data_IF_208632651801
#
_entry.id   IF_208632651801
#
_cell.length_a   1.000
_cell.length_b   1.000
_cell.length_c   1.000
_cell.angle_alpha   90.00
_cell.angle_beta   90.00
_cell.angle_gamma   90.00
#
_symmetry.space_group_name_H-M   'P 1'
#
loop_
_entity.id
_entity.type
_entity.pdbx_description
1 polymer ?
#
# COMPACT_ATOMS: atom_id res chain seq x y z
N UNK A 1 -3.86 11.24 27.64
CA UNK A 1 -5.11 11.03 27.14
C UNK A 1 -6.11 10.63 28.40
N UNK A 2 -7.52 11.82 29.03
CA UNK A 2 -8.24 11.29 29.07
C UNK A 2 -8.80 9.89 29.42
N UNK A 3 -8.83 9.16 31.04
CA UNK A 3 -9.21 7.79 30.08
C UNK A 3 -10.64 7.96 29.89
N UNK A 4 -11.50 9.08 29.62
CA UNK A 4 -12.81 8.97 29.20
C UNK A 4 -12.80 8.96 27.66
N UNK A 5 -12.02 9.99 27.13
CA UNK A 5 -11.78 10.21 25.60
C UNK A 5 -10.86 8.59 25.59
N UNK A 6 -9.94 8.35 26.27
CA UNK A 6 -9.31 6.79 25.84
C UNK A 6 -10.79 5.65 25.54
N UNK A 7 -11.53 5.54 26.21
CA UNK A 7 -12.24 4.39 26.33
C UNK A 7 -13.45 4.97 24.94
N UNK A 8 -14.18 6.12 24.90
CA UNK A 8 -14.44 6.59 23.54
C UNK A 8 -13.80 6.12 22.30
N UNK A 9 -12.65 6.80 21.91
CA UNK A 9 -12.00 6.29 21.04
C UNK A 9 -11.98 4.94 20.48
N UNK A 10 -11.22 3.67 21.48
CA UNK A 10 -12.01 2.61 21.43
C UNK A 10 -12.87 2.01 20.94
N UNK A 11 -14.05 2.36 21.63
CA UNK A 11 -15.00 2.28 21.18
C UNK A 11 -15.63 2.27 20.00
N UNK A 12 -14.83 3.31 19.46
CA UNK A 12 -15.06 4.08 18.15
C UNK A 12 -14.25 2.98 17.07
N UNK A 13 -12.88 2.88 17.71
CA UNK A 13 -12.46 1.42 16.60
C UNK A 13 -12.93 0.43 16.73
N UNK A 14 -13.67 -0.20 18.20
CA UNK A 14 -14.09 -1.00 18.01
C UNK A 14 -15.25 -1.92 16.90
N UNK A 15 -15.81 -0.60 16.76
CA UNK A 15 -17.29 -0.75 15.93
C UNK A 15 -16.36 -0.82 14.38
N UNK A 16 -15.51 -0.43 13.97
CA UNK A 16 -15.07 -0.05 12.47
C UNK A 16 -15.41 -1.51 11.66
N UNK A 17 -16.00 -1.09 10.94
CA UNK A 17 -16.55 -2.90 10.22
C UNK A 17 -15.28 -2.98 9.09
N UNK A 18 -14.23 -2.14 8.84
CA UNK A 18 -13.25 -2.60 8.13
C UNK A 18 -11.61 -3.14 9.07
N UNK A 19 -11.10 -3.51 8.02
CA UNK A 19 -9.75 -4.21 8.86
C UNK A 19 -8.88 -3.17 9.39
N UNK A 20 -9.30 -1.88 9.72
CA UNK A 20 -8.37 -0.98 10.69
C UNK A 20 -9.67 -1.77 12.40
N UNK A 21 -10.74 -1.68 12.63
CA UNK A 21 -11.15 -2.39 13.34
C UNK A 21 -11.41 -3.83 13.68
N UNK A 22 -10.78 -4.55 13.03
CA UNK A 22 -10.74 -5.94 12.86
C UNK A 22 -9.23 -6.11 13.39
N UNK A 23 -8.04 -5.47 13.17
CA UNK A 23 -6.79 -5.65 13.63
C UNK A 23 -7.26 -5.42 15.48
N UNK A 24 -7.68 -4.00 15.32
CA UNK A 24 -7.77 -3.75 16.51
C UNK A 24 -8.53 -4.57 17.97
N UNK A 25 -9.48 -5.12 17.31
CA UNK A 25 -10.51 -6.12 17.97
C UNK A 25 -9.54 -7.98 17.70
N UNK A 26 -9.03 -7.53 17.25
CA UNK A 26 -7.45 -9.08 17.50
C UNK A 26 -6.43 -8.46 18.78
N UNK A 27 -6.05 -7.59 18.74
CA UNK A 27 -5.08 -7.36 19.44
C UNK A 27 -6.27 -7.02 20.96
N UNK A 28 -7.14 -6.18 21.06
CA UNK A 28 -7.68 -6.45 22.18
C UNK A 28 -8.79 -7.65 22.67
N UNK A 29 -8.64 -8.41 21.74
CA UNK A 29 -8.55 -10.18 22.05
C UNK A 29 -6.98 -10.65 22.96
N UNK A 30 -5.94 -10.06 23.04
CA UNK A 30 -5.09 -10.31 23.89
C UNK A 30 -3.99 -11.16 22.94
N UNK A 31 -4.67 -11.01 21.24
CA UNK A 31 -3.61 -11.86 20.23
C UNK A 31 -2.18 -10.51 20.23
N UNK A 32 -1.09 -11.34 20.06
CA UNK A 32 0.33 -10.55 20.41
C UNK A 32 1.02 -10.48 18.85
N UNK A 33 1.15 -12.02 18.38
CA UNK A 33 1.47 -12.60 17.49
C UNK A 33 1.10 -11.63 16.30
N UNK A 34 1.70 -11.11 15.29
CA UNK A 34 1.04 -10.57 13.98
C UNK A 34 0.88 -11.54 12.82
N UNK A 35 1.55 -12.63 12.89
CA UNK A 35 0.89 -13.88 11.92
C UNK A 35 -0.46 -14.30 12.35
N UNK A 36 -1.07 -14.50 14.00
CA UNK A 36 -2.21 -14.81 13.88
C UNK A 36 -3.22 -13.92 13.89
N UNK A 37 -2.68 -12.17 14.26
CA UNK A 37 -3.94 -11.24 14.45
C UNK A 37 -4.05 -10.91 12.65
N UNK A 38 -3.18 -11.46 11.86
CA UNK A 38 -3.43 -11.47 10.30
C UNK A 38 -4.24 -12.46 9.91
N UNK A 39 -4.27 -13.50 9.91
CA UNK A 39 -5.20 -14.67 10.16
C UNK A 39 -6.71 -14.54 10.76
N UNK A 40 -6.34 -13.72 12.11
CA UNK A 40 -7.93 -13.43 12.22
C UNK A 40 -8.62 -12.08 11.77
N UNK A 41 -7.99 -11.35 11.02
CA UNK A 41 -8.41 -10.05 10.50
C UNK A 41 -8.36 -10.07 9.66
N UNK A 42 -7.90 -10.96 8.45
CA UNK A 42 -8.32 -11.00 7.19
C UNK A 42 -7.43 -10.11 6.56
N UNK A 43 -6.06 -9.83 7.11
CA UNK A 43 -4.99 -8.72 7.25
C UNK A 43 -4.34 -10.01 5.78
N UNK A 44 -3.27 -9.08 4.51
CA UNK A 44 -3.22 -10.14 3.54
C UNK A 44 -1.32 -10.81 4.45
N UNK A 45 -0.85 -10.20 5.02
CA UNK A 45 0.29 -10.46 5.37
C UNK A 45 0.61 -9.85 6.95
N UNK A 46 1.66 -10.09 7.38
CA UNK A 46 2.70 -9.25 9.11
C UNK A 46 3.01 -7.74 8.60
N UNK A 47 3.08 -8.02 7.41
CA UNK A 47 3.50 -6.01 7.33
C UNK A 47 1.83 -4.98 7.28
N UNK A 48 1.29 -5.63 6.79
CA UNK A 48 0.08 -4.76 6.52
C UNK A 48 -0.06 -4.69 8.08
N UNK A 49 -0.22 -5.91 9.15
CA UNK A 49 -0.82 -5.70 10.73
C UNK A 49 0.21 -5.12 11.23
N UNK A 50 1.58 -4.60 11.51
CA UNK A 50 2.37 -3.75 11.69
C UNK A 50 2.16 -2.43 11.33
N UNK A 51 1.52 -2.25 9.92
CA UNK A 51 1.63 -0.76 9.34
C UNK A 51 -0.17 -0.03 10.30
N UNK A 52 -0.65 -1.22 10.54
CA UNK A 52 -2.06 -1.41 10.94
C UNK A 52 -2.06 -0.61 12.31
N UNK A 53 -1.12 -2.07 13.50
CA UNK A 53 -1.15 -1.44 14.68
C UNK A 53 -0.23 -0.20 14.55
N UNK A 54 0.51 0.54 14.04
CA UNK A 54 0.95 1.91 14.03
C UNK A 54 0.40 2.83 13.61
N UNK A 55 -0.86 2.71 13.27
CA UNK A 55 -2.13 3.58 12.87
C UNK A 55 -2.73 3.64 13.91
N UNK A 56 -3.21 2.64 14.38
CA UNK A 56 -3.90 2.03 16.21
C UNK A 56 -3.55 2.98 17.24
N UNK A 57 -1.98 3.02 17.39
CA UNK A 57 -1.17 3.38 18.48
C UNK A 57 -1.06 5.07 17.99
N UNK A 58 -1.57 5.25 16.88
CA UNK A 58 -1.35 6.78 16.32
C UNK A 58 -2.59 7.49 16.75
N UNK A 59 -3.55 6.60 16.55
CA UNK A 59 -5.14 7.24 16.66
C UNK A 59 -5.23 7.24 18.21
N UNK A 60 -4.87 6.50 18.99
CA UNK A 60 -5.36 5.84 20.66
C UNK A 60 -4.49 6.43 21.50
N UNK A 61 -2.96 6.80 21.01
CA UNK A 61 -1.93 7.63 21.85
C UNK A 61 -1.34 8.90 21.57
N UNK A 62 -1.40 9.19 20.03
CA UNK A 62 -1.21 10.46 19.42
C UNK A 62 0.31 10.36 19.01
N UNK A 63 0.69 9.20 19.01
CA UNK A 63 2.21 8.79 19.03
C UNK A 63 1.84 8.51 17.21
N UNK A 64 3.46 9.75 16.94
CA UNK A 64 3.51 9.81 15.34
C UNK A 64 4.04 8.63 14.90
N UNK A 65 3.56 8.03 13.69
CA UNK A 65 4.49 7.01 12.90
C UNK A 65 5.72 7.76 12.17
N UNK A 66 6.90 7.26 12.20
CA UNK A 66 8.07 7.50 11.72
C UNK A 66 7.61 7.30 9.21
N UNK A 67 6.65 7.17 9.54
CA UNK A 67 5.85 6.70 8.13
C UNK A 67 4.99 7.93 7.34
N UNK A 68 4.98 8.57 6.69
CA UNK A 68 4.94 9.76 5.69
C UNK A 68 3.23 9.14 5.26
N UNK A 69 2.71 7.75 4.46
CA UNK A 69 2.19 6.92 3.85
C UNK A 69 1.39 6.35 5.71
N UNK A 70 2.26 5.77 6.80
CA UNK A 70 0.98 5.19 7.45
C UNK A 70 0.25 6.74 8.25
N UNK A 71 1.22 8.14 8.22
CA UNK A 71 0.56 9.03 8.73
C UNK A 71 -0.69 9.81 8.13
N UNK A 72 -0.68 9.22 6.85
CA UNK A 72 -1.46 9.90 5.82
C UNK A 72 -2.71 8.82 5.81
N UNK A 73 -2.64 7.40 6.24
CA UNK A 73 -3.78 6.40 6.30
C UNK A 73 -4.61 6.68 7.66
N UNK A 74 -3.61 6.62 8.44
CA UNK A 74 -3.88 7.51 9.66
C UNK A 74 -5.30 8.82 9.83
N UNK A 75 -5.33 10.15 9.18
CA UNK A 75 -5.40 10.73 9.42
C UNK A 75 -6.97 10.49 8.48
N UNK A 76 -6.89 9.74 7.44
CA UNK A 76 -8.05 9.39 7.00
C UNK A 76 -8.97 8.46 7.93
N UNK A 77 -8.55 7.89 8.41
CA UNK A 77 -8.94 6.47 9.09
C UNK A 77 -9.86 7.49 10.18
N UNK A 78 -9.26 8.59 10.91
CA UNK A 78 -9.62 9.25 11.90
C UNK A 78 -11.03 10.13 10.95
N UNK A 79 -11.11 10.92 9.96
CA UNK A 79 -11.98 11.75 9.48
C UNK A 79 -12.97 10.61 9.12
N UNK A 80 -13.09 9.14 8.97
CA UNK A 80 -14.17 8.34 8.27
C UNK A 80 -14.52 7.96 9.98
N UNK A 81 -13.88 7.01 11.06
CA UNK A 81 -14.44 6.95 11.94
C UNK A 81 -15.18 8.35 13.28
N UNK A 82 -14.97 9.78 12.57
CA UNK A 82 -15.57 10.89 12.80
C UNK A 82 -16.93 11.03 12.35
N UNK A 83 -17.15 10.33 10.82
CA UNK A 83 -18.13 10.81 9.82
C UNK A 83 -19.37 9.72 10.38
N UNK A 84 -18.21 8.73 10.79
CA UNK A 84 -19.21 6.92 10.72
C UNK A 84 -19.68 7.05 12.16
N UNK A 85 -19.45 7.76 13.39
CA UNK A 85 -19.98 7.74 14.78
C UNK A 85 -20.89 8.95 14.82
N UNK A 86 -22.37 8.68 15.01
CA UNK A 86 -23.27 9.29 15.41
C UNK A 86 -23.28 10.49 16.42
N UNK A 87 -22.57 10.08 17.88
CA UNK A 87 -21.89 10.75 19.06
C UNK A 87 -20.71 10.79 19.50
N UNK A 88 -20.12 12.01 19.14
CA UNK A 88 -19.03 12.19 20.12
C UNK A 88 -18.52 12.70 20.78
N UNK A 89 -17.63 13.17 21.92
CA UNK A 89 -18.05 14.07 22.92
C UNK A 89 -17.46 14.91 22.42
N UNK A 90 -17.11 16.56 22.92
CA UNK A 90 -16.10 17.46 22.46
C UNK A 90 -14.81 17.27 22.63
N UNK A 91 -14.34 16.87 23.82
CA UNK A 91 -13.53 16.37 23.88
C UNK A 91 -12.36 15.20 23.02
N UNK A 92 -13.46 14.32 23.26
CA UNK A 92 -12.38 13.32 22.13
C UNK A 92 -12.54 13.90 20.57
N UNK A 93 -13.61 14.74 20.04
CA UNK A 93 -13.35 15.18 18.95
C UNK A 93 -12.18 15.82 18.76
N UNK A 94 -12.11 16.89 20.13
CA UNK A 94 -10.99 17.91 19.59
C UNK A 94 -9.59 16.78 19.77
N UNK A 95 -9.40 16.14 20.66
CA UNK A 95 -8.19 14.73 20.42
C UNK A 95 -7.87 14.56 19.29
N UNK A 96 -8.91 13.61 18.29
CA UNK A 96 -9.09 13.28 16.80
C UNK A 96 -8.68 14.43 16.05
N UNK A 97 -9.37 16.04 15.83
CA UNK A 97 -8.80 16.63 14.95
C UNK A 97 -7.31 16.93 14.99
N UNK A 98 -7.12 16.91 16.45
CA UNK A 98 -5.51 17.65 16.80
C UNK A 98 -4.70 16.44 16.29
N UNK A 99 -4.83 15.04 16.77
CA UNK A 99 -4.04 14.02 16.23
C UNK A 99 -4.13 14.22 14.89
N UNK A 100 -5.16 14.01 14.32
CA UNK A 100 -5.20 14.04 12.86
C UNK A 100 -4.36 15.40 12.09
N UNK A 101 -4.53 16.43 12.66
CA UNK A 101 -3.81 17.35 12.09
C UNK A 101 -2.20 17.45 12.17
N UNK A 102 -1.88 16.91 13.24
CA UNK A 102 -0.33 16.40 13.49
C UNK A 102 0.32 15.46 12.76
N UNK A 103 -0.60 14.12 11.98
CA UNK A 103 -0.58 13.54 11.27
C UNK A 103 -0.66 13.72 10.20
N UNK A 104 -1.23 14.61 9.38
CA UNK A 104 -1.12 15.57 8.45
C UNK A 104 0.37 16.25 8.01
N UNK A 105 0.57 17.21 8.64
CA UNK A 105 1.35 17.86 8.83
C UNK A 105 3.09 16.57 8.94
N UNK A 106 2.96 15.79 9.23
CA UNK A 106 3.59 14.02 10.07
C UNK A 106 4.00 14.09 8.06
N UNK A 107 2.92 13.73 7.26
CA UNK A 107 3.11 13.68 5.71
C UNK A 107 3.89 14.10 4.85
N UNK A 108 4.03 15.45 5.26
CA UNK A 108 5.14 16.21 4.89
C UNK A 108 6.25 16.47 5.29
N UNK A 109 6.47 16.06 6.24
CA UNK A 109 7.89 15.78 7.23
C UNK A 109 8.79 14.87 6.71
N UNK A 110 10.25 15.99 6.20
CA UNK A 110 11.51 15.36 5.10
C UNK A 110 11.82 14.03 6.07
N UNK A 111 12.01 13.20 7.41
CA UNK A 111 12.25 12.26 7.86
C UNK A 111 11.16 11.29 7.73
N UNK A 112 9.88 11.68 7.97
CA UNK A 112 9.16 10.55 7.24
C UNK A 112 9.03 10.07 6.04
N UNK A 113 9.39 11.29 5.51
CA UNK A 113 9.33 11.04 3.39
C UNK A 113 10.77 10.23 3.38
N UNK A 114 11.87 10.36 3.83
CA UNK A 114 12.74 9.97 3.86
C UNK A 114 12.54 8.08 4.35
N UNK A 115 11.87 8.03 5.14
CA UNK A 115 11.69 6.77 6.12
C UNK A 115 11.00 5.80 4.93
N UNK A 116 9.53 6.30 4.13
CA UNK A 116 9.07 5.77 3.33
C UNK A 116 10.07 5.33 2.30
N UNK A 117 10.42 6.36 1.97
CA UNK A 117 11.83 5.91 0.49
C UNK A 117 12.41 5.10 0.80
N UNK A 118 13.44 5.10 1.87
CA UNK A 118 14.56 3.87 2.60
C UNK A 118 13.34 2.44 2.46
N UNK A 119 12.34 2.36 3.05
CA UNK A 119 11.72 0.98 3.07
C UNK A 119 10.99 1.23 1.78
N UNK A 120 10.84 1.40 0.97
CA UNK A 120 10.66 1.44 -0.48
C UNK A 120 11.71 0.54 -1.62
N UNK A 121 12.84 1.31 -1.31
CA UNK A 121 14.40 0.95 -1.66
C UNK A 121 14.18 -0.31 -1.20
N UNK A 122 14.75 -0.55 0.11
CA UNK A 122 15.02 -1.68 0.74
C UNK A 122 13.68 -3.07 -0.03
N UNK A 123 12.40 -3.10 0.23
CA UNK A 123 11.98 -3.76 -0.69
C UNK A 123 11.81 -3.67 -2.07
N UNK A 124 12.19 -2.82 -3.21
CA UNK A 124 12.90 -2.94 -4.47
C UNK A 124 13.49 -3.93 -4.69
N UNK A 125 14.91 -3.69 -3.91
CA UNK A 125 16.21 -4.69 -3.95
C UNK A 125 16.15 -5.80 -3.66
N UNK A 126 14.72 -6.04 -2.45
CA UNK A 126 15.13 -7.42 -2.00
C UNK A 126 13.95 -8.28 -3.24
N UNK A 127 12.87 -7.39 -3.64
CA UNK A 127 12.36 -8.15 -4.85
C UNK A 127 13.22 -8.42 -6.33
N UNK A 128 13.93 -7.74 -6.39
CA UNK A 128 14.86 -7.90 -7.46
C UNK A 128 16.19 -9.10 -7.54
N UNK A 129 16.60 -9.43 -5.92
CA UNK A 129 17.18 -10.68 -6.03
C UNK A 129 16.01 -11.56 -6.26
N UNK A 130 14.82 -11.54 -6.34
CA UNK A 130 13.96 -12.66 -6.46
C UNK A 130 13.73 -12.96 -7.99
N UNK A 131 13.64 -11.92 -8.49
CA UNK A 131 13.18 -11.32 -9.58
C UNK A 131 14.69 -12.14 -10.95
N UNK A 132 15.35 -11.93 -10.42
CA UNK A 132 16.48 -13.06 -10.86
C UNK A 132 16.48 -14.40 -11.07
N UNK A 133 15.35 -14.96 -10.13
CA UNK A 133 15.55 -16.74 -10.27
C UNK A 133 13.75 -17.17 -11.23
N UNK A 134 13.71 -16.25 -11.22
CA UNK A 134 11.67 -16.21 -11.90
C UNK A 134 11.64 -15.97 -13.35
N UNK A 135 11.56 -16.84 -14.36
CA UNK A 135 11.21 -16.93 -15.40
C UNK A 135 10.11 -16.74 -15.62
N UNK A 136 9.31 -16.55 -16.73
CA UNK A 136 8.06 -15.73 -17.31
C UNK A 136 6.98 -15.31 -16.36
N UNK A 137 6.89 -14.06 -16.20
CA UNK A 137 6.23 -13.24 -14.78
C UNK A 137 5.62 -11.83 -15.03
N UNK A 138 4.66 -11.34 -14.59
CA UNK A 138 4.12 -10.20 -15.05
C UNK A 138 4.26 -9.42 -13.44
N UNK A 139 5.00 -8.34 -14.22
CA UNK A 139 5.63 -7.63 -13.32
C UNK A 139 5.01 -5.89 -13.22
N UNK A 140 5.00 -5.61 -11.77
CA UNK A 140 4.48 -4.26 -11.14
C UNK A 140 5.36 -3.26 -10.66
N UNK A 141 5.82 -2.04 -11.37
CA UNK A 141 6.46 -1.20 -10.94
C UNK A 141 5.93 0.04 -10.94
N UNK A 142 6.63 1.18 -10.41
CA UNK A 142 6.17 2.54 -10.03
C UNK A 142 7.48 3.54 -10.27
N UNK A 143 6.99 4.82 -10.03
CA UNK A 143 8.35 5.88 -10.16
C UNK A 143 8.39 6.29 -8.62
N UNK A 144 9.32 6.94 -7.41
CA UNK A 144 9.10 7.44 -6.04
C UNK A 144 8.16 8.43 -6.17
N UNK A 145 8.61 9.54 -7.52
CA UNK A 145 7.27 10.24 -7.62
C UNK A 145 5.88 10.27 -7.50
N UNK A 146 5.34 8.86 -7.86
CA UNK A 146 3.90 8.65 -8.30
C UNK A 146 3.69 7.84 -6.86
N UNK A 147 4.33 7.47 -6.40
CA UNK A 147 3.91 6.74 -5.12
C UNK A 147 4.48 7.37 -4.24
N UNK A 148 4.62 8.89 -4.19
CA UNK A 148 4.46 9.24 -3.23
C UNK A 148 3.56 10.60 -2.86
N UNK A 149 2.91 11.20 -4.61
CA UNK A 149 2.16 11.76 -4.47
C UNK A 149 0.85 11.42 -5.60
N UNK A 150 0.45 10.11 -6.06
CA UNK A 150 -0.20 9.42 -6.33
C UNK A 150 -1.28 9.81 -7.92
N UNK A 151 -2.43 10.23 -7.93
CA UNK A 151 -2.47 10.90 -9.35
C UNK A 151 -3.90 11.74 -8.62
N UNK A 152 -3.35 12.83 -9.64
CA UNK A 152 -4.04 14.31 -9.37
C UNK A 152 -5.84 14.08 -8.84
N UNK A 153 -6.21 13.28 -9.62
CA UNK A 153 -8.01 13.31 -8.81
C UNK A 153 -7.63 11.95 -7.57
N UNK A 154 -7.02 11.22 -7.35
CA UNK A 154 -7.03 10.60 -6.19
C UNK A 154 -5.83 10.08 -5.52
N UNK A 155 -5.31 10.74 -4.45
CA UNK A 155 -3.86 10.51 -3.88
C UNK A 155 -4.01 9.19 -3.47
N UNK A 156 -4.85 8.34 -3.58
CA UNK A 156 -5.32 7.13 -2.57
C UNK A 156 -4.66 5.85 -4.12
N UNK A 157 -4.79 6.35 -5.16
CA UNK A 157 -4.40 5.37 -6.61
C UNK A 157 -3.27 6.19 -7.13
N UNK A 158 -2.08 5.13 -7.25
CA UNK A 158 -0.40 5.02 -7.85
C UNK A 158 -0.82 5.01 -9.48
N UNK A 159 0.00 5.68 -10.40
CA UNK A 159 0.73 5.29 -11.36
C UNK A 159 1.99 3.84 -11.43
N UNK A 160 1.06 2.63 -11.87
CA UNK A 160 1.50 0.95 -11.70
C UNK A 160 1.43 1.22 -13.22
N UNK A 161 2.68 0.73 -13.71
CA UNK A 161 3.16 0.16 -14.80
C UNK A 161 3.09 -1.44 -14.80
N UNK A 162 2.52 -2.01 -15.17
CA UNK A 162 2.23 -3.65 -15.60
C UNK A 162 2.43 -3.87 -16.62
N UNK A 163 3.60 -5.01 -16.53
CA UNK A 163 3.96 -5.39 -17.82
C UNK A 163 4.88 -6.93 -17.82
N UNK A 164 5.31 -7.34 -19.01
CA UNK A 164 5.70 -9.31 -18.43
C UNK A 164 6.60 -9.16 -19.60
N UNK A 165 7.45 -10.41 -19.03
CA UNK A 165 9.13 -10.79 -19.06
C UNK A 165 9.36 -12.24 -19.34
N UNK A 166 9.44 -13.09 -20.80
CA UNK A 166 9.72 -14.10 -20.64
C UNK A 166 10.86 -14.55 -19.80
N UNK A 167 11.86 -13.54 -19.84
CA UNK A 167 13.34 -13.47 -19.69
C UNK A 167 13.45 -12.35 -18.01
N UNK A 168 14.79 -12.24 -17.39
CA UNK A 168 14.88 -12.08 -16.17
C UNK A 168 13.97 -10.18 -16.29
N UNK A 169 12.68 -10.15 -14.62
CA UNK A 169 11.83 -9.10 -14.66
C UNK A 169 12.88 -8.16 -15.04
N UNK A 170 14.22 -7.53 -13.81
CA UNK A 170 14.78 -6.56 -13.45
C UNK A 170 15.79 -6.43 -15.10
N UNK A 171 16.16 -6.69 -15.68
CA UNK A 171 17.16 -6.44 -16.61
C UNK A 171 15.77 -5.37 -17.82
N UNK A 172 14.59 -6.37 -17.85
CA UNK A 172 13.55 -5.51 -18.65
C UNK A 172 13.66 -4.69 -18.00
N UNK A 173 12.96 -3.93 -16.79
CA UNK A 173 12.54 -2.75 -16.48
C UNK A 173 13.64 -1.46 -16.29
N UNK A 174 15.35 -2.31 -16.72
CA UNK A 174 15.95 -1.21 -16.23
C UNK A 174 16.54 -0.92 -17.92
N UNK A 175 16.15 -1.94 -18.81
CA UNK A 175 16.22 -1.66 -20.32
C UNK A 175 15.11 -0.19 -20.70
N UNK A 176 14.07 -0.67 -19.82
CA UNK A 176 12.62 -0.16 -20.33
C UNK A 176 13.09 1.84 -19.48
N UNK A 177 13.42 1.62 -18.32
CA UNK A 177 13.99 2.90 -17.69
C UNK A 177 14.59 3.64 -18.73
N UNK A 178 15.75 3.14 -19.23
CA UNK A 178 16.59 4.03 -20.27
C UNK A 178 16.05 4.50 -21.52
N UNK A 179 14.45 4.09 -21.60
CA UNK A 179 13.76 4.29 -22.56
C UNK A 179 12.82 5.44 -22.63
N UNK A 180 12.28 5.90 -21.09
CA UNK A 180 11.47 6.59 -20.68
C UNK A 180 11.93 7.77 -20.08
N UNK A 181 13.45 8.16 -20.05
CA UNK A 181 13.87 9.37 -19.84
C UNK A 181 13.60 10.19 -18.64
N UNK A 182 12.85 9.64 -17.34
CA UNK A 182 12.68 9.66 -16.10
C UNK A 182 13.68 9.83 -15.48
N UNK A 183 13.96 10.85 -14.40
CA UNK A 183 15.60 11.29 -13.66
C UNK A 183 15.50 10.42 -12.71
N UNK A 184 14.17 9.24 -12.46
CA UNK A 184 14.62 8.70 -11.09
C UNK A 184 14.16 6.59 -11.78
N UNK A 185 14.62 6.27 -10.57
CA UNK A 185 14.59 4.64 -10.55
C UNK A 185 13.54 4.26 -10.59
N UNK A 186 13.15 2.83 -11.35
CA UNK A 186 11.88 2.74 -11.13
C UNK A 186 12.04 1.67 -10.00
N UNK A 187 11.01 1.79 -9.17
CA UNK A 187 10.78 0.76 -7.94
C UNK A 187 10.02 -0.58 -8.25
N UNK A 188 10.70 -1.80 -7.98
CA UNK A 188 9.84 -3.04 -7.99
C UNK A 188 8.73 -3.00 -6.95
N UNK A 189 7.45 -3.35 -7.68
CA UNK A 189 6.31 -3.44 -6.29
C UNK A 189 5.78 -5.02 -6.13
N UNK A 190 5.94 -5.76 -7.04
CA UNK A 190 5.12 -7.12 -7.65
C UNK A 190 5.90 -8.01 -8.58
N UNK A 191 5.83 -8.84 -8.24
CA UNK A 191 5.95 -9.77 -9.24
C UNK A 191 5.10 -10.96 -9.24
N UNK A 192 4.54 -11.10 -9.93
CA UNK A 192 3.14 -12.23 -10.29
C UNK A 192 3.83 -13.40 -11.43
N UNK A 193 3.42 -14.65 -10.64
CA UNK A 193 3.93 -16.20 -11.71
C UNK A 193 3.33 -17.52 -11.10
N UNK A 194 3.28 -18.18 -12.37
CA UNK A 194 3.43 -19.71 -11.51
C UNK A 194 3.71 -20.72 -12.74
N UNK A 195 4.11 -21.47 -12.67
CA UNK A 195 3.95 -22.59 -13.08
C UNK A 195 3.38 -22.80 -15.01
N UNK A 196 3.96 -22.93 -15.59
CA UNK A 196 3.29 -22.52 -17.09
C UNK A 196 2.55 -21.79 -17.45
N UNK A 197 2.25 -20.24 -16.91
CA UNK A 197 1.86 -19.55 -17.32
C UNK A 197 2.37 -19.10 -18.99
N UNK A 198 0.66 -19.00 -19.28
CA UNK A 198 0.94 -17.81 -20.72
C UNK A 198 0.94 -16.96 -20.17
N UNK A 199 1.98 -15.68 -20.52
CA UNK A 199 2.31 -14.67 -20.12
C UNK A 199 1.83 -13.55 -20.99
N UNK A 200 1.82 -14.19 -22.04
CA UNK A 200 0.91 -13.54 -23.09
C UNK A 200 -0.50 -12.77 -22.42
N UNK A 201 -1.27 -14.21 -22.42
CA UNK A 201 -2.82 -14.02 -22.07
C UNK A 201 -3.00 -13.67 -20.92
N UNK A 202 -2.00 -14.10 -20.02
CA UNK A 202 -2.22 -13.09 -18.61
C UNK A 202 -2.43 -11.58 -18.44
N UNK A 203 -0.82 -10.94 -19.05
CA UNK A 203 -0.92 -9.84 -19.38
C UNK A 203 -1.81 -8.59 -20.08
N UNK A 204 -3.16 -9.77 -21.26
CA UNK A 204 -4.06 -9.48 -21.85
C UNK A 204 -5.05 -9.33 -20.63
N UNK A 205 -5.18 -10.11 -20.02
CA UNK A 205 -6.24 -10.31 -19.46
C UNK A 205 -6.30 -8.92 -17.49
N UNK A 206 -4.98 -8.72 -17.07
CA UNK A 206 -4.73 -7.44 -16.56
C UNK A 206 -5.21 -6.66 -16.80
N UNK A 207 -4.73 -5.95 -18.28
CA UNK A 207 -5.12 -5.21 -19.16
C UNK A 207 -6.14 -4.91 -19.32
N UNK A 208 -6.88 -6.03 -20.19
CA UNK A 208 -8.45 -5.93 -19.60
C UNK A 208 -9.49 -6.28 -19.02
N UNK A 209 -9.06 -6.37 -17.71
CA UNK A 209 -9.72 -6.27 -16.67
C UNK A 209 -9.77 -4.61 -16.12
N UNK A 210 -8.79 -4.38 -15.87
CA UNK A 210 -8.32 -3.14 -15.30
C UNK A 210 -9.24 -1.79 -16.06
N UNK A 211 -9.06 -1.81 -17.71
CA UNK A 211 -9.55 -1.07 -18.37
C UNK A 211 -11.47 -1.45 -18.23
N UNK A 212 -11.92 -2.65 -17.86
CA UNK A 212 -13.01 -2.73 -17.82
C UNK A 212 -13.76 -2.24 -16.83
N UNK A 213 -13.41 -2.28 -15.58
CA UNK A 213 -13.46 -2.17 -14.68
C UNK A 213 -13.28 -0.24 -14.58
N UNK A 214 -12.97 0.28 -15.35
CA UNK A 214 -12.54 1.41 -15.46
C UNK A 214 -11.36 2.76 -14.97
N UNK A 215 -10.28 1.69 -14.59
CA UNK A 215 -9.31 2.87 -13.91
C UNK A 215 -8.56 3.42 -15.22
N UNK A 216 -7.79 4.57 -14.89
CA UNK A 216 -7.55 5.14 -15.73
C UNK A 216 -6.43 4.22 -16.48
N UNK A 217 -6.24 4.48 -17.84
CA UNK A 217 -4.63 3.88 -18.29
C UNK A 217 -4.08 4.80 -19.09
N UNK A 218 -3.12 5.10 -19.08
CA UNK A 218 -2.62 6.38 -19.73
C UNK A 218 -2.57 6.33 -20.86
N UNK A 219 -3.65 7.41 -21.04
CA UNK A 219 -3.77 7.91 -22.94
C UNK A 219 -2.81 8.85 -23.19
N UNK A 220 -1.29 7.82 -23.84
CA UNK A 220 -0.71 8.66 -24.27
C UNK A 220 -0.60 9.67 -25.86
N UNK A 221 -1.22 10.76 -25.63
CA UNK A 221 -1.36 11.81 -26.62
C UNK A 221 -0.24 11.80 -27.22
N UNK A 222 0.87 11.75 -26.43
CA UNK A 222 2.11 11.16 -27.46
C UNK A 222 2.57 9.61 -27.45
N UNK A 223 2.94 9.08 -28.71
CA UNK A 223 3.36 7.86 -29.09
C UNK A 223 4.14 7.00 -28.38
N UNK A 224 4.73 7.91 -27.08
CA UNK A 224 6.11 7.17 -26.64
C UNK A 224 5.55 6.83 -24.90
N UNK A 225 4.71 7.23 -24.70
CA UNK A 225 4.35 6.98 -22.95
C UNK A 225 3.27 5.10 -23.30
N UNK A 226 3.72 4.34 -23.13
CA UNK A 226 3.71 2.78 -23.29
C UNK A 226 2.30 2.94 -22.53
N UNK A 227 1.23 1.75 -23.40
CA UNK A 227 -0.26 1.71 -23.04
C UNK A 227 -0.08 1.09 -21.50
N UNK A 228 0.53 0.82 -21.06
CA UNK A 228 0.86 -0.16 -19.55
C UNK A 228 0.79 0.35 -18.79
N UNK A 229 0.51 1.93 -18.25
CA UNK A 229 0.30 2.56 -17.13
C UNK A 229 -1.46 2.32 -16.30
N UNK A 230 -1.70 2.35 -15.62
CA UNK A 230 -2.95 2.31 -15.19
C UNK A 230 -2.81 2.98 -13.66
N UNK A 231 -3.50 3.89 -13.22
CA UNK A 231 -4.17 4.76 -11.72
C UNK A 231 -4.65 3.31 -11.10
N UNK A 232 -4.06 2.66 -10.21
CA UNK A 232 -4.61 1.82 -9.56
C UNK A 232 -4.16 1.57 -7.43
N UNK A 233 -4.62 0.94 -6.70
CA UNK A 233 -3.97 0.44 -6.02
C UNK A 233 -3.34 -0.81 -6.14
N UNK A 234 -2.49 -1.51 -5.37
CA UNK A 234 -1.71 -2.86 -5.29
C UNK A 234 -2.83 -3.55 -4.70
N UNK A 235 -3.39 -3.90 -4.47
CA UNK A 235 -4.30 -4.57 -3.93
C UNK A 235 -5.61 -5.10 -4.70
N UNK A 236 -6.09 -3.92 -5.61
CA UNK A 236 -6.53 -4.19 -6.43
C UNK A 236 -6.05 -5.29 -7.79
N UNK A 237 -4.49 -4.95 -8.00
CA UNK A 237 -4.11 -5.72 -8.90
C UNK A 237 -3.58 -7.19 -8.08
N UNK A 238 -3.27 -7.26 -7.18
CA UNK A 238 -2.98 -8.66 -5.98
C UNK A 238 -4.50 -9.19 -6.32
N UNK A 239 -5.57 -8.46 -5.82
CA UNK A 239 -6.98 -9.09 -6.30
C UNK A 239 -6.98 -10.30 -7.57
N UNK A 240 -7.01 -9.43 -8.58
CA UNK A 240 -6.72 -9.80 -9.88
C UNK A 240 -5.53 -11.08 -10.02
N UNK A 241 -4.44 -11.13 -9.33
CA UNK A 241 -3.51 -12.19 -9.63
C UNK A 241 -4.41 -13.30 -8.72
N UNK A 242 -5.10 -13.25 -7.54
CA UNK A 242 -5.46 -14.50 -6.92
C UNK A 242 -6.34 -14.80 -7.68
N UNK A 243 -7.30 -14.00 -8.17
CA UNK A 243 -8.42 -14.52 -9.22
C UNK A 243 -8.15 -15.07 -10.33
N UNK A 244 -6.32 -15.10 -11.04
CA UNK A 244 -6.05 -16.42 -12.10
C UNK A 244 -5.29 -17.06 -11.29
N UNK A 245 -5.15 -17.44 -9.90
CA UNK A 245 -3.95 -18.36 -9.20
C UNK A 245 -2.50 -18.08 -9.37
N UNK A 246 -2.73 -16.53 -9.26
CA UNK A 246 -1.28 -16.05 -9.66
C UNK A 246 -0.37 -16.63 -8.15
N UNK A 247 1.10 -16.92 -7.83
CA UNK A 247 1.94 -16.72 -7.08
C UNK A 247 2.30 -15.15 -7.19
N UNK A 248 2.60 -14.58 -5.88
CA UNK A 248 2.56 -12.97 -5.68
C UNK A 248 4.09 -12.93 -4.98
N UNK A 249 4.66 -12.63 -5.48
CA UNK A 249 6.24 -12.02 -5.03
C UNK A 249 5.96 -10.38 -4.73
N UNK A 250 5.70 -9.92 -2.98
CA UNK A 250 6.17 -9.14 -2.93
C UNK A 250 7.47 -9.02 -1.28
N UNK A 251 8.16 -7.66 -1.15
CA UNK A 251 8.75 -8.08 -0.23
C UNK A 251 7.40 -7.19 1.03
N UNK A 252 8.29 -8.39 1.96
CA UNK A 252 7.24 -8.15 3.13
C UNK A 252 8.72 -8.04 4.46
N UNK A 253 8.75 -6.84 4.75
CA UNK A 253 9.79 -6.23 5.86
C UNK A 253 9.83 -7.46 7.24
N UNK A 254 10.77 -8.42 6.72
CA UNK A 254 11.22 -9.93 8.03
C UNK A 254 11.77 -8.72 9.05
N UNK A 255 11.86 -9.08 10.50
CA UNK A 255 11.58 -8.50 11.52
C UNK A 255 13.64 -8.69 12.17
N UNK A 256 14.05 -8.43 10.83
CA UNK A 256 16.13 -8.46 11.09
C UNK A 256 16.71 -7.22 11.20
N UNK A 257 16.09 -5.88 10.37
CA UNK A 257 16.37 -4.92 10.36
C UNK A 257 15.59 -3.51 10.95
N UNK A 258 15.33 -3.52 12.13
CA UNK A 258 14.78 -2.44 13.05
C UNK A 258 15.09 -2.60 14.58
#
# INVERSE_FOLDING_TARGET
MDPQVSAEVKAMLAKDGLLLGSIYNAMEAGLTNTLEIAEKSGASNRGVVYNYQKMILAILEGVMPNSASISRNAARSISRLIKETALISPAALEYLNSTRARLIENTESETAVLHDQASLEAQSAALVKVASTIQNGIYVYSFPTYLHFGTVEDQGLYWLKIGSTKNSVWQRIVEQNRQTSMPEDPKLLRIYHKDQMDIDAIEQKFHATLDAVGHERSAARRTKAGKEWFASTLEAVDALAKLMDLEIEKYESSDEDL
#
